data_IF_335032249726
#
_entry.id   IF_335032249726
#
_cell.length_a   1.000
_cell.length_b   1.000
_cell.length_c   1.000
_cell.angle_alpha   90.00
_cell.angle_beta   90.00
_cell.angle_gamma   90.00
#
_symmetry.space_group_name_H-M   'P 1'
#
loop_
_entity.id
_entity.type
_entity.pdbx_description
1 polymer ?
#
# COMPACT_ATOMS: atom_id res chain seq x y z
N UNK A 1 -0.11 -46.94 -41.25
CA UNK A 1 1.20 -47.72 -41.06
C UNK A 1 1.93 -47.24 -39.75
N UNK A 2 2.02 -48.02 -39.22
CA UNK A 2 3.08 -48.39 -37.81
C UNK A 2 4.50 -48.35 -38.12
N UNK A 3 5.64 -47.32 -36.81
CA UNK A 3 6.65 -47.89 -37.12
C UNK A 3 7.20 -47.57 -35.66
N UNK A 4 7.01 -48.51 -34.70
CA UNK A 4 7.63 -48.64 -33.45
C UNK A 4 8.97 -48.88 -33.23
N UNK A 5 10.19 -47.84 -32.45
CA UNK A 5 11.60 -48.10 -32.37
C UNK A 5 11.16 -48.31 -30.63
N UNK A 6 11.50 -49.32 -29.84
CA UNK A 6 11.91 -49.46 -28.25
C UNK A 6 13.41 -49.15 -28.40
N UNK A 7 14.26 -48.28 -26.98
CA UNK A 7 14.76 -49.14 -26.16
C UNK A 7 16.23 -49.32 -26.58
N UNK A 8 17.39 -50.00 -25.59
CA UNK A 8 17.09 -49.84 -24.10
C UNK A 8 18.21 -49.53 -22.88
N UNK A 9 17.74 -49.13 -21.53
CA UNK A 9 18.47 -48.95 -20.74
C UNK A 9 19.90 -49.51 -20.23
N UNK A 10 21.41 -49.19 -20.03
CA UNK A 10 21.99 -49.80 -18.94
C UNK A 10 22.44 -49.09 -17.83
N UNK A 11 22.30 -50.24 -17.14
CA UNK A 11 22.66 -50.12 -15.45
C UNK A 11 23.95 -50.43 -15.49
N UNK A 12 25.02 -49.69 -15.11
CA UNK A 12 26.15 -50.05 -14.03
C UNK A 12 26.67 -49.36 -12.67
N UNK A 13 26.30 -50.77 -11.48
CA UNK A 13 26.66 -50.13 -10.23
C UNK A 13 28.14 -50.24 -10.18
N UNK A 14 28.95 -49.41 -9.39
CA UNK A 14 30.49 -50.07 -9.40
C UNK A 14 30.40 -49.96 -7.26
N UNK A 15 30.75 -50.78 -7.07
CA UNK A 15 31.07 -51.72 -5.43
C UNK A 15 32.36 -50.38 -4.73
N UNK A 16 32.51 -50.02 -3.37
CA UNK A 16 33.48 -49.73 -2.45
C UNK A 16 33.92 -50.86 -2.69
N UNK A 17 35.46 -50.52 -2.01
CA UNK A 17 36.43 -51.49 -1.30
C UNK A 17 37.41 -50.90 -0.89
N UNK A 18 38.24 -50.42 0.75
CA UNK A 18 39.15 -49.19 0.88
C UNK A 18 40.40 -50.49 0.76
N UNK A 19 41.70 -50.01 0.57
CA UNK A 19 42.37 -50.37 1.49
C UNK A 19 43.39 -50.39 2.81
N UNK A 20 43.61 -50.97 3.55
CA UNK A 20 44.47 -51.37 4.83
C UNK A 20 45.79 -50.84 4.58
N UNK A 21 46.40 -50.37 5.77
CA UNK A 21 48.18 -49.62 6.05
C UNK A 21 49.31 -50.54 5.46
N UNK A 22 49.92 -49.71 6.02
CA UNK A 22 51.49 -50.54 6.53
C UNK A 22 52.39 -49.32 6.58
N UNK A 23 52.77 -49.46 7.80
CA UNK A 23 54.09 -48.35 8.61
C UNK A 23 55.47 -48.84 7.98
N UNK A 24 55.99 -47.56 8.14
CA UNK A 24 57.70 -47.88 8.23
C UNK A 24 58.51 -46.56 8.27
N UNK A 25 59.09 -46.11 9.12
CA UNK A 25 60.16 -45.66 9.63
C UNK A 25 60.58 -43.94 9.33
N UNK A 26 60.86 -43.86 10.34
CA UNK A 26 61.85 -42.12 10.65
C UNK A 26 63.33 -41.24 9.85
N UNK A 27 62.72 -39.81 9.88
CA UNK A 27 63.45 -38.92 9.98
C UNK A 27 64.81 -38.87 9.93
N UNK A 28 65.66 -37.58 9.82
CA UNK A 28 65.36 -36.07 9.78
C UNK A 28 65.21 -35.14 9.28
N UNK A 29 64.75 -33.98 9.63
CA UNK A 29 65.08 -32.63 9.98
C UNK A 29 65.96 -31.69 8.46
N UNK A 30 64.86 -31.02 7.78
CA UNK A 30 65.44 -29.64 7.27
C UNK A 30 64.68 -28.24 7.73
N UNK A 31 64.81 -27.50 8.49
CA UNK A 31 64.16 -25.97 8.36
C UNK A 31 64.01 -25.33 7.14
N UNK A 32 63.19 -24.89 6.65
CA UNK A 32 63.35 -24.10 5.71
C UNK A 32 62.08 -22.94 6.39
N UNK A 33 61.89 -21.44 6.67
CA UNK A 33 60.51 -20.95 6.88
C UNK A 33 59.54 -20.88 5.92
N UNK A 34 58.31 -21.65 5.70
CA UNK A 34 57.26 -21.48 5.28
C UNK A 34 56.87 -20.12 5.16
N UNK A 35 56.46 -19.18 4.20
CA UNK A 35 56.03 -17.90 4.13
C UNK A 35 54.57 -18.66 4.57
N UNK A 36 53.94 -17.61 6.02
CA UNK A 36 52.45 -17.68 6.01
C UNK A 36 51.94 -16.76 5.36
N UNK A 37 51.21 -17.27 4.22
CA UNK A 37 50.50 -16.24 3.41
C UNK A 37 49.42 -15.89 4.74
N UNK A 38 48.84 -15.29 4.88
CA UNK A 38 48.33 -14.71 5.63
C UNK A 38 47.45 -14.06 4.82
N UNK A 39 45.91 -15.51 4.56
CA UNK A 39 44.89 -15.17 3.81
C UNK A 39 43.91 -14.19 4.87
N UNK A 40 44.21 -13.24 4.28
CA UNK A 40 43.29 -11.95 5.51
C UNK A 40 42.04 -12.24 5.12
N UNK A 41 41.12 -12.56 5.98
CA UNK A 41 39.71 -12.38 5.63
C UNK A 41 39.31 -11.17 6.08
N UNK A 42 38.86 -10.46 4.91
CA UNK A 42 38.39 -8.96 4.81
C UNK A 42 37.15 -9.51 5.40
N UNK A 43 36.59 -8.98 6.83
CA UNK A 43 35.22 -9.54 7.59
C UNK A 43 34.99 -7.61 6.99
N UNK A 44 33.97 -7.98 6.29
CA UNK A 44 33.26 -7.02 5.58
C UNK A 44 31.86 -6.89 6.36
N UNK A 45 32.37 -5.61 7.58
CA UNK A 45 30.71 -5.41 8.51
C UNK A 45 30.23 -4.69 7.69
N UNK A 46 28.98 -5.45 7.54
CA UNK A 46 27.76 -4.98 6.55
C UNK A 46 26.87 -3.94 7.62
N UNK A 47 27.49 -2.70 8.00
CA UNK A 47 26.45 -1.98 8.80
C UNK A 47 25.34 -2.10 8.19
N UNK A 48 24.10 -2.30 9.18
CA UNK A 48 22.95 -1.88 8.18
C UNK A 48 22.28 -0.16 8.52
N UNK A 49 22.45 0.12 6.66
CA UNK A 49 22.52 1.59 6.69
C UNK A 49 21.07 1.86 6.54
N UNK A 50 20.35 2.28 7.68
CA UNK A 50 18.82 2.09 7.13
C UNK A 50 18.61 3.45 6.40
N UNK A 51 17.86 3.32 5.57
CA UNK A 51 17.52 3.69 3.94
C UNK A 51 16.30 4.26 3.77
N UNK A 52 16.14 5.81 3.76
CA UNK A 52 15.17 5.94 3.35
C UNK A 52 14.68 5.87 1.67
N UNK A 53 13.78 5.24 1.72
CA UNK A 53 13.07 4.91 0.17
C UNK A 53 12.00 5.89 -0.43
N UNK A 54 12.02 6.69 -1.23
CA UNK A 54 11.40 7.53 -1.80
C UNK A 54 11.09 6.89 -3.21
N UNK A 55 9.63 6.64 -3.12
CA UNK A 55 8.81 6.20 -4.51
C UNK A 55 8.42 7.87 -5.19
N UNK A 56 8.56 7.78 -6.55
CA UNK A 56 8.57 9.19 -7.20
C UNK A 56 7.69 8.94 -8.87
N UNK A 57 6.64 9.48 -8.73
CA UNK A 57 6.07 9.77 -9.95
C UNK A 57 6.43 10.17 -10.91
N UNK A 58 6.74 10.43 -12.33
CA UNK A 58 6.63 11.79 -12.90
C UNK A 58 5.91 11.85 -13.93
N UNK A 59 5.59 13.01 -14.28
CA UNK A 59 4.72 13.08 -15.42
C UNK A 59 4.80 14.79 -16.05
N UNK A 60 4.44 14.34 -17.21
CA UNK A 60 4.85 15.40 -18.11
C UNK A 60 3.85 16.50 -18.41
N UNK A 61 3.49 17.39 -18.90
CA UNK A 61 2.40 18.81 -18.77
C UNK A 61 0.99 18.06 -19.34
N UNK A 62 1.32 16.70 -20.48
CA UNK A 62 -0.67 16.23 -20.56
C UNK A 62 -0.55 15.19 -19.62
N UNK A 63 -0.14 15.42 -18.33
CA UNK A 63 -0.20 14.34 -17.50
C UNK A 63 0.13 12.99 -17.67
N UNK A 64 1.12 12.81 -18.73
CA UNK A 64 1.25 11.07 -19.06
C UNK A 64 2.47 10.99 -18.36
N UNK A 65 2.90 9.63 -17.88
CA UNK A 65 4.23 8.97 -17.22
C UNK A 65 5.03 9.27 -18.14
N UNK A 66 6.14 9.36 -17.68
CA UNK A 66 7.58 9.32 -18.28
C UNK A 66 8.80 8.88 -17.36
N UNK A 67 8.53 7.49 -18.24
CA UNK A 67 9.25 6.59 -17.83
C UNK A 67 10.97 6.25 -18.14
N UNK A 68 11.56 6.93 -19.15
CA UNK A 68 13.00 7.13 -19.79
C UNK A 68 13.62 8.18 -18.63
N UNK A 69 13.43 8.29 -17.56
CA UNK A 69 14.29 9.23 -16.66
C UNK A 69 15.72 8.78 -15.74
N UNK A 70 16.78 9.17 -15.75
CA UNK A 70 18.12 8.30 -15.51
C UNK A 70 18.31 9.39 -14.00
N UNK A 71 19.25 8.51 -13.88
CA UNK A 71 19.41 8.66 -12.02
C UNK A 71 20.13 10.25 -11.97
N UNK A 72 21.10 10.08 -13.02
CA UNK A 72 21.45 11.11 -12.66
C UNK A 72 20.71 13.04 -13.06
N UNK A 73 19.52 12.73 -13.48
CA UNK A 73 18.56 13.49 -13.54
C UNK A 73 18.20 13.90 -12.15
N UNK A 74 18.11 12.80 -11.39
CA UNK A 74 17.48 13.03 -9.92
C UNK A 74 18.57 13.96 -9.04
N UNK A 75 17.65 15.05 -8.22
CA UNK A 75 18.24 15.22 -6.92
C UNK A 75 17.14 15.01 -5.66
N UNK A 76 17.53 14.71 -4.51
CA UNK A 76 16.61 14.20 -3.10
C UNK A 76 17.28 15.58 -2.58
N UNK A 77 16.73 16.21 -1.74
CA UNK A 77 16.87 17.16 -0.46
C UNK A 77 16.01 16.31 0.91
N UNK A 78 16.62 16.54 1.86
CA UNK A 78 16.37 15.88 3.03
C UNK A 78 16.49 17.23 4.09
N UNK A 79 15.35 17.89 4.39
CA UNK A 79 15.85 19.32 4.97
C UNK A 79 16.21 20.20 4.67
N UNK A 80 15.77 20.42 3.56
CA UNK A 80 16.68 21.25 2.30
C UNK A 80 18.16 20.81 1.53
N UNK A 81 18.67 19.96 2.69
CA UNK A 81 20.22 19.34 2.47
C UNK A 81 20.55 18.07 1.56
N UNK A 82 21.18 18.58 0.33
CA UNK A 82 20.94 17.54 -0.97
C UNK A 82 21.94 15.94 -0.04
N UNK A 83 20.65 14.76 -0.66
CA UNK A 83 21.46 13.72 -0.29
C UNK A 83 21.80 12.71 -1.46
N UNK A 84 22.79 12.14 -1.55
CA UNK A 84 23.27 11.20 -2.27
C UNK A 84 22.61 9.50 -2.22
N UNK A 85 22.19 10.16 -3.87
CA UNK A 85 21.39 8.86 -4.44
C UNK A 85 21.57 7.74 -4.35
N UNK A 86 22.52 6.64 -3.31
CA UNK A 86 22.64 5.02 -2.71
C UNK A 86 22.05 4.47 -3.77
N UNK A 87 20.93 4.37 -4.53
CA UNK A 87 19.39 3.27 -5.08
C UNK A 87 18.84 3.92 -5.85
N UNK A 88 18.79 3.45 -7.03
CA UNK A 88 17.63 3.83 -8.31
C UNK A 88 17.64 2.83 -9.14
N UNK A 89 15.93 2.83 -9.01
CA UNK A 89 15.55 1.11 -9.49
C UNK A 89 13.46 2.51 -10.37
N UNK A 90 13.74 1.79 -11.64
CA UNK A 90 12.84 2.31 -12.73
C UNK A 90 12.22 0.80 -13.25
N UNK A 91 12.44 -0.28 -12.13
CA UNK A 91 11.35 -1.78 -12.32
C UNK A 91 10.05 -1.28 -12.15
N UNK A 92 9.32 -2.12 -12.73
CA UNK A 92 7.90 -2.39 -12.72
C UNK A 92 7.61 -3.21 -11.25
N UNK A 93 7.46 -2.81 -9.94
CA UNK A 93 7.03 -3.32 -8.75
C UNK A 93 5.40 -4.13 -8.24
N UNK A 94 5.01 -4.95 -8.14
CA UNK A 94 4.26 -5.40 -7.58
C UNK A 94 3.33 -4.88 -6.57
N UNK A 95 1.96 -4.76 -6.38
CA UNK A 95 1.16 -3.79 -6.05
C UNK A 95 0.09 -4.49 -4.66
N UNK A 96 0.24 -3.77 -3.35
CA UNK A 96 -0.78 -4.45 -2.37
C UNK A 96 -1.21 -3.06 -2.34
N UNK A 97 -3.04 -3.76 -2.45
CA UNK A 97 -4.07 -2.32 -2.69
C UNK A 97 -5.10 -2.88 -2.03
N UNK A 98 -5.35 -1.76 -1.22
CA UNK A 98 -6.30 -2.25 -0.10
C UNK A 98 -7.65 -0.77 -1.10
N UNK A 99 -8.64 -1.41 -1.56
CA UNK A 99 -9.83 -0.68 -1.79
C UNK A 99 -10.97 -0.39 -1.29
N UNK A 100 -10.71 1.43 -0.62
CA UNK A 100 -11.41 1.49 0.40
C UNK A 100 -12.93 2.61 -0.21
N UNK A 101 -13.75 1.68 -0.54
CA UNK A 101 -14.96 2.35 -1.15
C UNK A 101 -16.43 2.97 0.02
N UNK A 102 -16.26 4.53 -0.27
CA UNK A 102 -17.42 5.20 0.64
C UNK A 102 -18.91 4.39 0.49
N UNK A 103 -19.12 3.92 1.14
CA UNK A 103 -20.72 2.90 1.48
C UNK A 103 -21.57 3.62 2.06
N UNK A 104 -21.30 5.30 2.18
CA UNK A 104 -22.40 6.35 2.13
C UNK A 104 -22.77 7.45 1.07
N UNK A 105 -22.31 7.34 -0.01
CA UNK A 105 -22.76 7.55 -1.07
C UNK A 105 -24.20 7.70 -1.80
N UNK A 106 -24.59 9.29 -2.38
CA UNK A 106 -26.25 9.39 -2.88
C UNK A 106 -26.43 8.09 -3.84
N UNK A 107 -27.30 7.55 -3.85
CA UNK A 107 -27.65 6.86 -4.98
C UNK A 107 -27.03 6.03 -6.58
N UNK A 108 -27.21 8.11 -7.15
CA UNK A 108 -26.79 8.15 -8.11
C UNK A 108 -25.08 8.03 -7.97
N UNK A 109 -24.26 8.26 -7.45
CA UNK A 109 -22.44 7.92 -7.26
C UNK A 109 -22.66 6.81 -6.70
N UNK A 110 -23.43 5.72 -5.76
CA UNK A 110 -23.31 4.58 -5.30
C UNK A 110 -23.37 3.66 -6.72
N UNK A 111 -24.48 3.56 -7.53
CA UNK A 111 -24.64 3.35 -8.90
C UNK A 111 -23.44 2.91 -9.62
N UNK A 112 -22.84 4.30 -10.38
CA UNK A 112 -22.03 5.09 -10.61
C UNK A 112 -20.98 4.54 -10.44
N UNK A 113 -20.34 4.01 -9.10
CA UNK A 113 -19.18 3.60 -8.36
C UNK A 113 -19.56 2.25 -8.62
N UNK A 114 -20.15 1.30 -8.16
CA UNK A 114 -20.50 -0.31 -8.80
C UNK A 114 -20.41 -0.61 -9.69
N UNK A 115 -21.10 0.58 -10.79
CA UNK A 115 -20.75 -0.01 -12.54
C UNK A 115 -19.57 -0.46 -13.07
N UNK A 116 -18.73 0.73 -12.30
CA UNK A 116 -17.15 0.45 -12.82
C UNK A 116 -15.91 0.02 -11.91
N UNK A 117 -16.21 -0.43 -11.11
CA UNK A 117 -15.48 -1.14 -9.99
C UNK A 117 -14.63 -2.54 -10.68
N UNK A 118 -15.55 -3.77 -11.93
CA UNK A 118 -14.99 -4.13 -12.18
C UNK A 118 -13.44 -3.79 -13.25
N UNK A 119 -13.37 -2.44 -13.45
CA UNK A 119 -12.21 -1.89 -13.99
C UNK A 119 -10.72 -2.29 -13.52
N UNK A 120 -11.11 -1.96 -11.86
CA UNK A 120 -10.01 -1.78 -11.19
C UNK A 120 -8.74 -3.36 -11.33
N UNK A 121 -10.18 -4.28 -11.34
CA UNK A 121 -9.29 -5.54 -11.94
C UNK A 121 -8.88 -5.48 -13.27
N UNK A 122 -9.21 -5.05 -14.20
CA UNK A 122 -8.24 -4.69 -15.51
C UNK A 122 -7.24 -4.04 -15.47
N UNK A 123 -7.26 -3.40 -14.01
CA UNK A 123 -5.89 -2.54 -14.27
C UNK A 123 -4.74 -3.33 -13.74
N UNK A 124 -5.21 -4.14 -12.70
CA UNK A 124 -3.95 -5.35 -12.05
C UNK A 124 -3.36 -6.69 -13.04
N UNK A 125 -2.07 -6.72 -12.31
CA UNK A 125 -1.20 -7.70 -13.33
C UNK A 125 -1.36 -9.08 -12.21
N UNK A 126 -0.87 -10.44 -12.42
CA UNK A 126 -0.99 -11.67 -11.85
C UNK A 126 0.05 -11.13 -10.81
N UNK A 127 0.71 -10.53 -10.84
CA UNK A 127 1.33 -10.60 -9.39
C UNK A 127 0.87 -9.73 -8.25
N UNK A 128 -0.29 -8.46 -8.47
CA UNK A 128 -0.84 -7.77 -7.67
C UNK A 128 -1.69 -8.25 -6.89
N UNK A 129 -2.57 -7.84 -5.76
CA UNK A 129 -3.15 -8.53 -4.73
C UNK A 129 -3.91 -7.09 -4.59
N UNK A 130 -5.46 -7.26 -4.23
CA UNK A 130 -6.22 -5.96 -3.51
C UNK A 130 -6.88 -6.83 -2.68
N UNK A 131 -7.55 -6.08 -1.63
CA UNK A 131 -8.35 -6.02 -0.29
C UNK A 131 -9.62 -5.15 -0.70
N UNK A 132 -10.49 -5.21 -0.73
CA UNK A 132 -11.67 -4.60 -0.91
C UNK A 132 -12.64 -4.23 0.36
N UNK A 133 -12.46 -3.28 0.50
CA UNK A 133 -13.25 -2.41 2.03
C UNK A 133 -14.08 -1.50 1.87
N UNK A 134 -14.70 -1.37 2.54
CA UNK A 134 -15.89 -0.51 2.47
C UNK A 134 -16.04 0.30 4.17
N UNK A 135 -16.55 1.46 3.63
CA UNK A 135 -16.49 2.74 5.43
C UNK A 135 -17.66 3.57 5.22
N UNK A 136 -18.54 3.94 6.21
CA UNK A 136 -19.29 4.75 6.34
C UNK A 136 -19.01 5.17 7.54
N UNK A 137 -19.77 5.43 8.85
CA UNK A 137 -19.79 5.32 9.97
C UNK A 137 -18.87 4.14 10.59
N UNK A 138 -18.60 3.58 10.21
CA UNK A 138 -17.86 2.00 10.84
C UNK A 138 -17.16 1.58 9.35
N UNK A 139 -15.57 0.98 9.90
CA UNK A 139 -14.91 0.31 8.75
C UNK A 139 -15.72 -1.22 8.47
N UNK A 140 -15.72 -1.52 7.18
CA UNK A 140 -16.08 -3.08 6.57
C UNK A 140 -15.25 -3.49 5.67
N UNK A 141 -14.56 -4.41 6.56
CA UNK A 141 -13.20 -5.38 5.66
C UNK A 141 -14.13 -6.69 5.06
N UNK A 142 -13.56 -6.28 3.89
CA UNK A 142 -13.96 -7.84 2.99
C UNK A 142 -12.81 -9.03 3.29
N UNK A 143 -12.81 -9.98 2.40
CA UNK A 143 -12.19 -11.09 1.99
C UNK A 143 -10.68 -11.46 2.40
N UNK A 144 -9.99 -10.76 2.65
CA UNK A 144 -8.98 -10.55 2.89
C UNK A 144 -7.93 -9.46 1.51
N UNK A 145 -6.43 -10.06 1.37
CA UNK A 145 -6.45 -9.83 -0.15
C UNK A 145 -6.65 -10.82 -0.90
N UNK A 146 -6.57 -10.44 -2.45
CA UNK A 146 -6.91 -11.42 -3.35
C UNK A 146 -6.21 -11.33 -4.51
N UNK A 147 -5.40 -12.29 -5.08
CA UNK A 147 -4.51 -12.24 -6.45
C UNK A 147 -5.02 -12.53 -7.34
N UNK A 148 -6.40 -13.82 -7.16
CA UNK A 148 -6.77 -13.92 -8.30
C UNK A 148 -8.25 -13.16 -8.29
N UNK A 149 -8.27 -12.97 -10.12
CA UNK A 149 -8.50 -12.04 -10.39
C UNK A 149 -10.00 -11.77 -10.83
N UNK A 150 -10.45 -13.56 -10.98
CA UNK A 150 -11.63 -13.76 -11.22
C UNK A 150 -12.75 -13.61 -9.60
N UNK A 151 -12.26 -14.10 -8.29
CA UNK A 151 -12.54 -13.97 -7.42
C UNK A 151 -12.48 -12.68 -6.59
N UNK A 152 -11.53 -11.78 -7.35
CA UNK A 152 -11.91 -10.02 -6.84
C UNK A 152 -12.64 -9.76 -7.60
N UNK A 153 -12.84 -10.15 -8.96
CA UNK A 153 -14.20 -9.74 -9.43
C UNK A 153 -15.30 -10.26 -8.99
N UNK A 154 -15.52 -10.95 -8.61
CA UNK A 154 -16.76 -11.59 -7.82
C UNK A 154 -16.64 -10.76 -6.37
N UNK A 155 -15.61 -10.49 -5.47
CA UNK A 155 -16.14 -9.81 -4.15
C UNK A 155 -16.68 -8.29 -4.53
N UNK A 156 -15.89 -7.73 -5.90
CA UNK A 156 -16.46 -6.41 -6.31
C UNK A 156 -17.82 -6.21 -6.72
N UNK A 157 -18.43 -7.73 -6.95
CA UNK A 157 -19.42 -7.70 -7.70
C UNK A 157 -20.36 -8.00 -6.44
N UNK A 158 -20.02 -8.50 -5.54
CA UNK A 158 -20.51 -8.35 -3.92
C UNK A 158 -20.68 -7.14 -3.29
N UNK A 159 -19.81 -6.06 -3.68
CA UNK A 159 -20.00 -4.70 -3.26
C UNK A 159 -20.92 -4.10 -3.32
N UNK A 160 -22.44 -3.99 -2.86
CA UNK A 160 -23.50 -3.37 -3.36
C UNK A 160 -23.61 -2.49 -2.41
N UNK A 161 -23.58 -1.33 -3.63
CA UNK A 161 -23.79 -0.04 -3.50
C UNK A 161 -24.70 0.70 -2.92
N UNK A 162 -26.02 0.08 -3.56
CA UNK A 162 -27.15 0.46 -4.09
C UNK A 162 -28.44 0.24 -2.94
N UNK A 163 -28.25 -0.90 -2.39
CA UNK A 163 -28.80 -1.29 -0.87
C UNK A 163 -28.91 0.57 -0.23
N UNK A 164 -30.03 1.10 -0.25
CA UNK A 164 -29.92 1.97 1.04
C UNK A 164 -30.36 1.30 2.38
N UNK A 165 -28.97 1.42 2.92
CA UNK A 165 -29.37 1.21 4.29
C UNK A 165 -29.68 2.89 5.02
N UNK A 166 -30.91 3.52 3.77
CA UNK A 166 -32.20 4.04 5.07
C UNK A 166 -32.62 3.77 5.88
N UNK A 167 -32.39 2.25 6.47
CA UNK A 167 -32.60 1.82 8.02
C UNK A 167 -31.48 2.42 8.73
N UNK A 168 -32.30 4.00 9.61
CA UNK A 168 -31.68 4.17 10.60
C UNK A 168 -31.78 3.06 11.44
N UNK A 169 -31.17 3.18 12.51
CA UNK A 169 -30.45 1.98 13.29
C UNK A 169 -32.03 1.34 13.62
N UNK A 170 -32.39 0.34 13.23
CA UNK A 170 -33.51 -0.64 13.66
C UNK A 170 -32.37 -1.76 13.93
N UNK A 171 -30.88 -1.44 14.78
CA UNK A 171 -30.39 -2.85 15.22
C UNK A 171 -31.41 -3.73 15.91
N UNK A 172 -31.87 -5.19 15.18
CA UNK A 172 -32.82 -6.06 16.08
C UNK A 172 -31.80 -6.24 17.24
N UNK A 173 -30.60 -5.97 16.85
CA UNK A 173 -29.78 -6.81 18.25
C UNK A 173 -29.77 -6.25 19.29
N UNK A 174 -30.16 -4.88 19.52
CA UNK A 174 -30.39 -4.39 21.54
C UNK A 174 -31.86 -4.67 21.82
N UNK A 175 -32.53 -4.94 21.22
CA UNK A 175 -33.89 -5.09 21.98
C UNK A 175 -33.76 -7.15 22.66
N UNK A 176 -33.08 -7.74 22.55
CA UNK A 176 -32.62 -8.88 23.27
C UNK A 176 -32.45 -9.26 24.20
N UNK A 177 -32.29 -7.96 25.30
CA UNK A 177 -31.88 -8.16 26.36
C UNK A 177 -32.97 -9.24 27.17
N UNK A 178 -32.75 -9.75 28.22
CA UNK A 178 -33.70 -10.63 29.17
C UNK A 178 -34.95 -9.79 29.58
N UNK A 179 -36.30 -10.53 28.89
CA UNK A 179 -37.20 -9.71 29.41
C UNK A 179 -37.96 -10.55 30.57
N UNK A 180 -38.48 -9.51 30.95
CA UNK A 180 -39.44 -10.45 32.96
C UNK A 180 -40.50 -9.79 32.78
N UNK A 181 -41.59 -10.33 32.32
CA UNK A 181 -42.82 -9.86 32.22
C UNK A 181 -42.94 -9.08 30.83
N UNK A 182 -42.28 -9.04 29.97
CA UNK A 182 -42.97 -8.17 28.90
C UNK A 182 -41.99 -7.12 28.99
N UNK A 183 -41.44 -6.54 30.10
CA UNK A 183 -40.71 -5.25 30.22
C UNK A 183 -38.79 -5.61 30.00
N UNK A 184 -37.95 -4.60 29.38
CA UNK A 184 -37.06 -4.95 29.57
C UNK A 184 -36.23 -5.15 30.87
N UNK A 185 -35.25 -6.13 31.17
CA UNK A 185 -35.01 -6.18 32.24
C UNK A 185 -34.13 -5.07 32.93
N UNK A 186 -33.48 -4.37 31.67
CA UNK A 186 -33.15 -3.15 31.83
C UNK A 186 -33.57 -1.98 31.88
N UNK A 187 -34.14 -1.21 32.89
CA UNK A 187 -34.99 -0.11 33.34
C UNK A 187 -34.36 0.70 31.88
N UNK A 188 -35.59 1.97 31.40
CA UNK A 188 -35.73 2.83 30.54
C UNK A 188 -34.47 3.59 30.71
N UNK A 189 -33.54 3.12 29.94
CA UNK A 189 -32.08 3.82 29.22
C UNK A 189 -32.92 4.70 28.87
N UNK A 190 -32.32 6.18 28.63
CA UNK A 190 -32.60 6.98 27.94
C UNK A 190 -32.42 6.53 26.55
N UNK A 191 -32.95 6.91 25.41
CA UNK A 191 -32.74 6.59 24.11
C UNK A 191 -31.61 6.87 23.49
N UNK A 192 -30.43 6.82 23.78
CA UNK A 192 -29.47 7.33 23.12
C UNK A 192 -29.62 6.95 21.48
N UNK A 193 -29.67 6.24 21.01
CA UNK A 193 -30.18 6.57 19.33
C UNK A 193 -30.78 7.71 19.06
N UNK A 194 -31.78 8.35 19.82
CA UNK A 194 -32.60 9.21 19.00
C UNK A 194 -32.04 10.76 19.55
N UNK A 195 -30.78 10.59 20.22
CA UNK A 195 -30.47 11.73 20.26
C UNK A 195 -29.38 12.26 19.24
N UNK A 196 -28.79 10.88 18.44
CA UNK A 196 -27.72 11.14 17.15
C UNK A 196 -29.02 11.52 15.87
N UNK A 197 -30.08 11.27 15.86
CA UNK A 197 -30.06 10.83 14.35
C UNK A 197 -30.96 12.44 14.19
N UNK A 198 -31.03 13.46 15.18
CA UNK A 198 -31.37 14.50 14.77
C UNK A 198 -30.77 15.65 14.77
N UNK A 199 -29.76 15.14 14.26
CA UNK A 199 -28.24 16.63 14.00
C UNK A 199 -28.40 16.57 12.65
N UNK A 200 -29.51 16.56 11.97
CA UNK A 200 -29.79 17.10 10.39
C UNK A 200 -28.81 18.07 9.85
N UNK A 201 -27.68 17.14 9.35
CA UNK A 201 -26.75 17.61 8.45
C UNK A 201 -25.66 17.66 8.63
N UNK A 202 -24.61 16.99 9.93
CA UNK A 202 -23.35 16.61 9.95
C UNK A 202 -23.22 14.89 9.09
N UNK A 203 -22.14 15.17 8.51
CA UNK A 203 -21.75 14.16 8.12
C UNK A 203 -21.27 12.91 9.08
N UNK A 204 -21.72 11.80 9.05
CA UNK A 204 -21.37 10.68 10.01
C UNK A 204 -19.94 9.88 9.53
N UNK A 205 -19.55 10.25 8.21
CA UNK A 205 -18.33 9.61 7.40
C UNK A 205 -17.07 9.46 8.32
N UNK A 206 -16.60 8.33 8.71
CA UNK A 206 -15.53 8.02 9.64
C UNK A 206 -14.01 8.15 8.44
N UNK A 207 -13.87 8.98 7.44
CA UNK A 207 -12.61 8.68 6.65
C UNK A 207 -11.84 8.54 7.36
N UNK A 208 -11.08 9.60 8.36
CA UNK A 208 -9.58 9.34 8.79
C UNK A 208 -9.75 8.32 9.39
N UNK A 209 -10.58 7.42 9.99
CA UNK A 209 -10.52 5.66 10.58
C UNK A 209 -10.35 5.13 9.87
N UNK A 210 -11.21 5.08 8.72
CA UNK A 210 -11.32 4.28 7.23
C UNK A 210 -9.73 4.47 6.91
N UNK A 211 -9.36 4.94 6.19
CA UNK A 211 -8.13 5.46 5.87
C UNK A 211 -6.67 4.14 7.11
N UNK A 212 -7.04 4.49 8.26
CA UNK A 212 -6.09 4.30 9.33
C UNK A 212 -6.44 3.07 9.14
N UNK A 213 -7.06 2.40 9.48
CA UNK A 213 -7.78 1.01 9.47
C UNK A 213 -7.05 0.34 7.61
N UNK A 214 -7.40 0.90 6.76
CA UNK A 214 -6.89 0.28 5.53
C UNK A 214 -5.17 0.23 5.68
N UNK A 215 -4.60 1.09 6.19
CA UNK A 215 -2.94 1.70 6.97
C UNK A 215 -2.53 0.31 7.33
N UNK A 216 -3.32 -0.27 8.57
CA UNK A 216 -3.37 -1.24 8.76
C UNK A 216 -3.19 -2.38 8.51
N UNK A 217 -4.43 -2.90 7.41
CA UNK A 217 -3.86 -4.20 7.14
C UNK A 217 -2.91 -4.27 5.61
N UNK A 218 -2.16 -3.02 5.70
CA UNK A 218 -0.81 -2.80 4.51
C UNK A 218 0.05 -3.09 5.59
N UNK A 219 0.32 -2.56 6.11
CA UNK A 219 1.65 -2.74 6.84
C UNK A 219 2.70 -3.21 6.94
N UNK A 220 2.14 -4.94 7.33
CA UNK A 220 2.89 -5.98 6.88
C UNK A 220 2.94 -6.69 5.90
N UNK A 221 2.40 -5.80 5.18
CA UNK A 221 2.91 -6.53 3.46
C UNK A 221 4.54 -6.30 3.30
N UNK A 222 4.61 -7.48 2.25
CA UNK A 222 6.33 -7.17 1.77
C UNK A 222 6.52 -6.07 1.57
N UNK A 223 7.82 -5.45 1.87
CA UNK A 223 8.33 -4.37 1.44
C UNK A 223 9.05 -3.66 -0.17
N UNK A 224 9.38 -5.07 -0.77
CA UNK A 224 9.12 -5.06 -2.20
C UNK A 224 8.06 -4.82 -3.12
N UNK A 225 6.96 -4.64 -2.25
CA UNK A 225 5.87 -4.19 -3.04
C UNK A 225 5.07 -2.96 -3.08
N UNK A 226 4.49 -2.53 -3.96
CA UNK A 226 4.11 -1.01 -3.61
C UNK A 226 2.96 -0.91 -2.91
N UNK A 227 2.99 -0.29 -1.68
CA UNK A 227 1.18 -0.50 -1.10
C UNK A 227 0.86 0.63 -1.34
N UNK A 228 -0.52 1.13 -1.37
CA UNK A 228 -1.58 2.10 -1.66
C UNK A 228 -2.95 1.41 -1.16
N UNK A 229 -3.35 2.35 -0.92
CA UNK A 229 -4.73 2.97 -0.76
C UNK A 229 -5.39 3.48 -1.97
N UNK A 230 -6.41 2.45 -2.40
CA UNK A 230 -7.09 2.99 -3.65
C UNK A 230 -8.51 3.76 -2.95
N UNK A 231 -8.91 5.03 -2.85
CA UNK A 231 -9.78 5.70 -1.90
C UNK A 231 -10.79 6.28 -3.16
N UNK A 232 -12.37 5.85 -2.98
CA UNK A 232 -13.10 6.36 -3.60
C UNK A 232 -14.19 6.78 -2.74
N UNK A 233 -14.54 7.94 -3.13
CA UNK A 233 -14.98 8.84 -1.97
C UNK A 233 -15.69 10.00 -2.63
N UNK A 234 -16.64 10.90 -1.74
CA UNK A 234 -17.01 12.32 -2.23
C UNK A 234 -16.34 13.35 -1.40
N UNK A 235 -15.62 12.53 -0.81
CA UNK A 235 -14.21 13.27 0.09
C UNK A 235 -15.40 13.71 2.13
N UNK A 236 -16.19 13.77 1.98
CA UNK A 236 -16.92 13.90 3.25
C UNK A 236 -16.58 13.38 4.38
N UNK A 237 -15.58 14.27 5.18
CA UNK A 237 -15.20 13.82 6.97
C UNK A 237 -16.11 14.26 7.56
N UNK A 238 -16.64 13.15 8.65
CA UNK A 238 -17.35 13.72 9.78
C UNK A 238 -16.35 13.72 10.87
N UNK A 239 -15.31 15.12 11.11
CA UNK A 239 -14.77 15.11 12.17
C UNK A 239 -14.65 14.53 13.52
N UNK A 240 -16.24 14.59 13.93
CA UNK A 240 -16.47 14.18 15.50
C UNK A 240 -16.29 13.10 15.44
N UNK A 241 -16.76 11.87 14.22
CA UNK A 241 -17.05 10.43 14.12
C UNK A 241 -15.72 9.55 14.21
N UNK A 242 -14.27 10.50 14.11
CA UNK A 242 -13.25 9.46 13.74
C UNK A 242 -12.34 9.69 15.12
N UNK A 243 -11.92 8.41 15.55
CA UNK A 243 -11.09 8.37 16.87
C UNK A 243 -9.76 9.05 16.26
N UNK A 244 -9.17 8.84 15.27
CA UNK A 244 -7.77 9.22 15.23
C UNK A 244 -8.04 10.43 13.60
N UNK A 245 -7.16 11.33 14.45
CA UNK A 245 -6.87 12.91 13.48
C UNK A 245 -6.19 12.41 12.33
N UNK A 246 -6.15 13.40 11.36
CA UNK A 246 -5.10 13.39 10.12
C UNK A 246 -3.74 13.30 10.61
N UNK A 247 -2.68 13.68 11.51
CA UNK A 247 -1.90 13.70 11.66
C UNK A 247 -1.35 12.43 12.34
N UNK A 248 -2.68 11.81 12.67
CA UNK A 248 -1.72 10.27 13.25
C UNK A 248 -1.99 9.33 12.33
N UNK A 249 -3.17 9.76 11.71
CA UNK A 249 -2.98 8.95 9.90
C UNK A 249 -2.07 8.85 9.23
N UNK A 250 -1.24 10.47 8.64
CA UNK A 250 -0.68 10.71 7.99
C UNK A 250 0.73 9.92 8.67
N UNK A 251 0.94 9.74 10.13
CA UNK A 251 2.06 9.23 10.19
C UNK A 251 2.29 7.74 9.81
N UNK A 252 0.81 6.96 10.22
CA UNK A 252 1.24 5.87 10.08
C UNK A 252 1.59 5.15 8.53
N UNK A 253 0.77 6.37 7.90
CA UNK A 253 0.42 6.30 6.29
C UNK A 253 2.27 6.53 5.61
N UNK A 254 3.23 7.49 6.08
CA UNK A 254 4.57 7.48 5.60
C UNK A 254 5.14 6.60 6.37
N UNK A 255 4.89 6.14 7.63
CA UNK A 255 5.82 5.20 8.35
C UNK A 255 5.86 4.08 7.54
N UNK A 256 4.69 3.05 6.92
CA UNK A 256 4.54 2.00 6.66
C UNK A 256 4.83 1.98 4.88
N UNK A 257 5.00 3.27 4.13
CA UNK A 257 5.65 4.25 2.86
C UNK A 257 4.47 3.55 2.07
N UNK A 258 2.92 3.88 2.55
CA UNK A 258 1.91 3.75 2.02
C UNK A 258 1.09 4.76 1.15
N UNK A 259 0.85 4.93 -0.30
CA UNK A 259 0.45 6.35 -0.65
C UNK A 259 -0.83 5.72 -1.07
N UNK A 260 -1.88 6.96 -0.57
CA UNK A 260 -3.19 7.44 -1.34
C UNK A 260 -3.40 7.68 -2.82
N UNK A 261 -4.42 7.04 -3.48
CA UNK A 261 -4.54 7.74 -4.48
C UNK A 261 -6.14 7.63 -4.36
N UNK A 262 -6.67 8.71 -4.82
CA UNK A 262 -7.72 9.28 -4.48
C UNK A 262 -8.71 9.27 -6.06
N UNK A 263 -9.90 8.72 -5.47
CA UNK A 263 -11.07 9.29 -6.67
C UNK A 263 -12.24 9.56 -5.88
N UNK A 264 -12.20 11.16 -6.13
CA UNK A 264 -13.73 11.72 -6.16
C UNK A 264 -14.54 11.92 -6.88
N UNK A 265 -15.79 11.64 -6.27
CA UNK A 265 -17.08 10.96 -6.69
C UNK A 265 -18.12 11.86 -6.67
N UNK A 266 -19.04 11.95 -7.55
CA UNK A 266 -20.37 13.29 -7.24
C UNK A 266 -20.66 14.71 -7.00
N UNK A 267 -21.19 15.54 -6.21
CA UNK A 267 -20.93 16.79 -6.73
C UNK A 267 -20.04 17.49 -5.77
N UNK A 268 -19.30 16.75 -4.92
CA UNK A 268 -18.66 17.69 -4.25
C UNK A 268 -17.26 18.26 -5.05
N UNK A 269 -17.17 17.59 -6.40
CA UNK A 269 -16.28 18.34 -7.31
C UNK A 269 -16.49 19.54 -7.47
N UNK A 270 -17.74 20.19 -7.15
CA UNK A 270 -17.86 21.83 -7.49
C UNK A 270 -18.31 22.50 -6.01
N UNK A 271 -17.87 21.67 -4.92
CA UNK A 271 -18.03 22.16 -3.22
C UNK A 271 -17.22 22.39 -2.64
N UNK A 272 -15.59 21.87 -3.07
CA UNK A 272 -14.23 22.34 -2.44
C UNK A 272 -14.24 20.91 -1.50
N UNK A 273 -14.97 20.12 -1.67
CA UNK A 273 -15.17 19.06 -0.28
C UNK A 273 -13.94 18.20 -0.48
N UNK A 274 -13.21 18.44 -1.76
CA UNK A 274 -12.14 16.45 -1.39
C UNK A 274 -10.93 17.26 -0.88
N UNK A 275 -10.40 18.47 -0.09
CA UNK A 275 -9.28 18.74 0.53
C UNK A 275 -9.12 17.47 1.25
N UNK A 276 -9.65 16.76 2.00
CA UNK A 276 -9.17 15.64 2.84
C UNK A 276 -8.39 14.71 1.54
N UNK A 277 -9.30 14.26 0.76
CA UNK A 277 -8.42 13.27 0.10
C UNK A 277 -7.18 14.02 -0.87
N UNK A 278 -7.33 14.75 -1.48
CA UNK A 278 -6.40 15.70 -1.90
C UNK A 278 -5.27 15.76 -1.33
N UNK A 279 -5.08 16.04 0.34
CA UNK A 279 -4.41 16.41 1.16
C UNK A 279 -3.78 14.70 1.48
N UNK A 280 -3.79 14.03 1.49
CA UNK A 280 -3.83 12.43 1.74
C UNK A 280 -3.14 12.11 0.84
N UNK A 281 -3.63 12.34 -0.78
CA UNK A 281 -3.02 11.94 -2.01
C UNK A 281 -1.25 12.57 -2.16
N UNK A 282 -1.73 14.12 -2.20
CA UNK A 282 -0.36 14.88 -1.50
C UNK A 282 0.80 14.79 -0.69
N UNK A 283 0.24 14.11 0.35
CA UNK A 283 1.11 14.49 1.58
C UNK A 283 2.02 12.97 1.62
N UNK A 284 1.46 12.16 0.81
CA UNK A 284 1.92 10.29 0.92
C UNK A 284 2.74 10.08 -0.86
N UNK A 285 2.62 11.20 -1.82
CA UNK A 285 3.05 11.28 -3.14
C UNK A 285 2.46 9.89 -3.85
N UNK A 286 0.93 10.08 -3.85
CA UNK A 286 -0.06 9.44 -5.10
C UNK A 286 -0.56 10.47 -5.49
N UNK A 287 -1.89 10.45 -5.73
CA UNK A 287 -2.56 11.81 -7.24
C UNK A 287 -4.09 11.64 -6.93
N UNK A 288 -4.95 12.57 -7.11
CA UNK A 288 -6.33 12.63 -6.76
C UNK A 288 -7.17 12.76 -8.30
N UNK A 289 -8.13 11.93 -8.60
CA UNK A 289 -8.83 11.90 -9.87
C UNK A 289 -9.89 12.17 -9.84
N UNK A 290 -11.04 12.75 -10.49
CA UNK A 290 -12.33 13.30 -10.43
C UNK A 290 -13.09 12.52 -11.59
N UNK A 291 -14.06 11.76 -11.32
CA UNK A 291 -14.78 10.77 -12.41
C UNK A 291 -16.63 11.35 -12.32
N UNK A 292 -16.76 12.13 -13.37
CA UNK A 292 -18.56 12.21 -13.41
C UNK A 292 -19.10 11.52 -13.86
N UNK A 293 -18.65 10.88 -14.42
CA UNK A 293 -19.43 9.61 -15.00
C UNK A 293 -18.92 8.38 -15.20
N UNK A 294 -19.47 6.94 -15.26
CA UNK A 294 -18.57 5.81 -14.93
C UNK A 294 -17.64 5.24 -15.85
N UNK A 295 -17.91 5.66 -17.67
CA UNK A 295 -16.83 5.40 -18.02
C UNK A 295 -15.22 6.06 -18.08
N UNK A 296 -15.72 7.46 -17.50
CA UNK A 296 -14.08 8.02 -17.27
C UNK A 296 -13.66 7.43 -15.85
N UNK A 297 -14.78 6.84 -14.59
CA UNK A 297 -14.21 6.41 -13.94
C UNK A 297 -13.18 4.56 -14.08
N UNK A 298 -13.69 4.23 -15.05
CA UNK A 298 -13.05 3.16 -15.82
C UNK A 298 -11.64 3.59 -15.81
N UNK A 299 -11.32 4.58 -17.08
CA UNK A 299 -9.98 4.97 -17.37
C UNK A 299 -9.43 5.94 -16.04
N UNK A 300 -10.14 5.99 -15.14
CA UNK A 300 -8.84 6.82 -13.73
C UNK A 300 -8.52 5.50 -13.11
N UNK A 301 -9.79 4.33 -12.98
CA UNK A 301 -8.89 3.30 -12.15
C UNK A 301 -7.64 2.80 -12.70
N UNK A 302 -7.91 2.15 -13.97
CA UNK A 302 -6.48 2.04 -14.92
C UNK A 302 -5.29 2.87 -15.02
N UNK A 303 -5.41 4.15 -15.18
CA UNK A 303 -4.86 5.47 -14.37
C UNK A 303 -3.67 5.29 -13.45
N UNK A 304 -4.37 4.51 -12.16
CA UNK A 304 -3.91 4.52 -10.75
C UNK A 304 -3.20 3.44 -10.77
N UNK A 305 -3.67 2.59 -11.23
CA UNK A 305 -2.73 1.33 -10.78
C UNK A 305 -1.87 1.41 -11.90
N UNK A 306 -1.52 1.97 -13.46
CA UNK A 306 -0.45 2.05 -13.59
C UNK A 306 0.85 2.90 -13.18
N UNK A 307 0.44 4.42 -12.70
CA UNK A 307 1.01 5.45 -11.82
C UNK A 307 1.29 4.63 -10.48
N UNK A 308 1.17 3.96 -9.44
CA UNK A 308 1.40 3.36 -8.36
C UNK A 308 2.54 2.12 -9.17
N UNK A 309 2.29 1.51 -10.27
CA UNK A 309 3.54 0.56 -10.67
C UNK A 309 4.79 0.92 -11.39
N UNK A 310 4.39 2.35 -12.37
CA UNK A 310 5.36 2.48 -13.12
C UNK A 310 6.28 4.05 -11.92
N UNK A 311 6.19 4.05 -10.84
CA UNK A 311 6.90 4.85 -10.06
C UNK A 311 8.44 5.02 -9.81
N UNK A 312 9.30 5.60 -10.20
CA UNK A 312 10.52 5.41 -9.55
C UNK A 312 11.14 5.15 -8.31
N UNK A 313 11.71 4.51 -7.85
CA UNK A 313 12.05 3.99 -6.37
C UNK A 313 13.79 4.98 -6.26
N UNK A 314 13.43 5.91 -5.64
CA UNK A 314 15.03 6.20 -5.26
C UNK A 314 15.24 6.13 -3.84
N UNK A 315 16.67 5.69 -3.09
CA UNK A 315 16.91 5.22 -1.68
C UNK A 315 18.21 6.16 -1.69
N UNK A 316 18.13 7.22 -0.29
CA UNK A 316 19.21 7.56 0.18
C UNK A 316 19.37 6.91 1.49
N UNK A 317 21.16 7.22 1.95
CA UNK A 317 21.07 7.08 3.43
C UNK A 317 21.13 8.50 4.17
N UNK A 318 21.02 8.88 5.22
CA UNK A 318 20.44 9.97 5.72
C UNK A 318 21.77 10.35 6.42
N UNK A 319 22.12 12.14 5.66
CA UNK A 319 23.46 12.51 6.17
C UNK A 319 23.51 13.06 7.77
N UNK A 320 22.47 13.09 8.28
CA UNK A 320 22.62 13.82 9.28
C UNK A 320 22.16 12.55 10.85
N UNK A 321 23.17 13.04 11.73
CA UNK A 321 23.21 12.68 12.71
C UNK A 321 22.06 12.89 14.00
N UNK A 322 20.99 13.54 13.37
CA UNK A 322 20.07 14.39 14.46
C UNK A 322 19.14 13.55 14.56
N UNK A 323 19.27 11.92 15.46
CA UNK A 323 18.01 11.24 15.64
C UNK A 323 17.28 11.96 16.54
N UNK A 324 17.16 12.75 16.91
CA UNK A 324 16.39 13.60 17.98
C UNK A 324 15.18 14.14 17.21
N UNK A 325 15.21 14.58 15.92
CA UNK A 325 13.77 15.17 14.88
C UNK A 325 12.99 13.63 14.63
N UNK A 326 11.65 13.79 14.77
CA UNK A 326 11.04 12.82 14.37
C UNK A 326 10.62 12.61 13.04
N UNK A 327 10.28 13.81 12.22
CA UNK A 327 10.02 14.18 11.18
C UNK A 327 11.14 14.92 10.31
N UNK A 328 11.14 14.21 9.25
CA UNK A 328 12.02 14.94 7.94
C UNK A 328 11.55 15.14 7.10
N UNK A 329 11.43 16.45 6.37
CA UNK A 329 10.98 16.48 4.84
C UNK A 329 11.81 16.02 3.63
N UNK A 330 11.12 15.65 2.71
CA UNK A 330 11.67 15.23 1.82
C UNK A 330 11.00 16.21 0.31
N UNK A 331 12.33 16.88 -0.50
CA UNK A 331 11.86 17.31 -1.83
C UNK A 331 12.96 16.82 -2.77
N UNK A 332 11.98 16.23 -4.04
CA UNK A 332 12.53 15.57 -5.33
C UNK A 332 12.74 16.82 -6.12
N UNK A 333 13.61 16.65 -7.09
CA UNK A 333 13.61 17.82 -8.03
C UNK A 333 14.83 16.88 -9.61
N UNK A 334 14.00 17.15 -10.78
CA UNK A 334 14.58 16.50 -11.47
C UNK A 334 14.85 17.59 -12.91
N UNK A 335 16.46 17.21 -13.46
CA UNK A 335 16.50 18.26 -14.34
C UNK A 335 15.75 18.71 -15.62
N UNK A 336 14.96 18.20 -16.00
CA UNK A 336 14.13 18.12 -17.12
C UNK A 336 13.29 18.71 -16.52
N UNK A 337 12.52 20.06 -17.91
CA UNK A 337 11.83 21.19 -17.16
C UNK A 337 10.35 20.81 -17.84
N UNK A 338 8.73 21.39 -17.16
CA UNK A 338 8.21 21.35 -17.82
C UNK A 338 7.37 19.61 -17.14
N UNK A 339 7.53 19.33 -16.17
CA UNK A 339 7.45 17.78 -14.96
C UNK A 339 6.85 18.17 -13.89
N UNK A 340 5.87 17.16 -13.77
CA UNK A 340 5.19 17.53 -12.36
C UNK A 340 5.83 16.18 -11.70
N UNK A 341 6.36 16.61 -10.31
CA UNK A 341 7.05 15.55 -9.71
C UNK A 341 6.27 15.13 -8.30
N UNK A 342 5.71 13.97 -8.08
CA UNK A 342 4.71 13.66 -7.10
C UNK A 342 5.68 12.59 -6.50
N UNK A 343 6.12 12.72 -4.88
CA UNK A 343 6.36 12.36 -4.27
C UNK A 343 6.15 12.77 -2.70
N UNK A 344 5.99 11.56 -1.41
CA UNK A 344 5.90 11.68 -0.34
C UNK A 344 6.52 12.99 0.45
N UNK A 345 5.89 13.87 1.17
CA UNK A 345 6.89 15.01 1.86
C UNK A 345 7.88 14.92 2.97
N UNK A 346 7.78 13.82 3.31
CA UNK A 346 8.70 13.34 4.67
C UNK A 346 8.47 11.84 4.71
N UNK A 347 9.17 11.68 5.66
CA UNK A 347 9.01 10.68 6.59
C UNK A 347 9.07 11.07 8.18
N UNK A 348 9.22 9.56 8.92
CA UNK A 348 9.12 9.68 10.86
C UNK A 348 10.66 9.12 10.59
N UNK A 349 11.98 9.39 11.61
CA UNK A 349 12.83 8.94 11.94
C UNK A 349 12.44 7.38 12.72
N UNK A 350 13.12 6.61 13.25
CA UNK A 350 13.08 5.35 13.66
C UNK A 350 11.86 4.81 13.27
N UNK A 351 11.20 5.19 12.36
CA UNK A 351 9.53 4.38 12.38
C UNK A 351 10.15 3.34 11.21
N UNK A 352 11.52 3.04 10.83
CA UNK A 352 11.78 1.52 9.83
C UNK A 352 11.10 0.55 10.69
N UNK A 353 10.22 0.00 10.03
CA UNK A 353 9.60 -1.49 10.74
C UNK A 353 10.69 -2.32 10.45
N UNK A 354 11.34 -3.16 11.69
CA UNK A 354 12.48 -4.04 11.10
C UNK A 354 12.00 -5.58 10.73
#
# INVERSE_FOLDING_TARGET
>A
MAVTLLLPASFAELKAQPPQGSAGSASPAQDTPSSAQQTGVQTRIRIPVDQVIVPVTVKDVGGRLVPDLRRDEFRIFEDNIEQKIASFRADVVPISMVVLIDNDLKSKDAKQVGDSLRAIVAGLSLNDEAWVCRFDQFFHPGQGFIGDQDKLLTELKRTRLDEETSAGPSSPAINNGPSINGHSAMGDAPNIAGGLANIKGQPTKALDDAVYAAAQLLKDRDRERRKIIFLISDGVNGAKFNVNNYDTVLKELLRYNIAVYGVGVGSAFFERRFERLSKYAHDTGGDVYYGLKSRAMEGLYSRVTEEARNQYTLAYAPSGTDRGVEYHSIEVRVRREGLTILTREGYYAGATPR
#
